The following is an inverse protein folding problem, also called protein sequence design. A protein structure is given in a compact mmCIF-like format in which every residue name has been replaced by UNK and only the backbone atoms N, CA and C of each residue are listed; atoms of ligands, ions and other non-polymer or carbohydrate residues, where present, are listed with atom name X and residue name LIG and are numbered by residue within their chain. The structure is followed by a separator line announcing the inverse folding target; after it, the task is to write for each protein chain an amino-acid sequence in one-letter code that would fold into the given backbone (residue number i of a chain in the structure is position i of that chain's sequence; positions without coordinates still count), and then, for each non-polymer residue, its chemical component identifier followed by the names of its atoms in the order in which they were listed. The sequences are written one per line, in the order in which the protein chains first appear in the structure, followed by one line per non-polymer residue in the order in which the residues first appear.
data_IF_343320497951
#
_entry.id   IF_343320497951
#
_cell.length_a   1.000
_cell.length_b   1.000
_cell.length_c   1.000
_cell.angle_alpha   90.00
_cell.angle_beta   90.00
_cell.angle_gamma   90.00
#
_symmetry.space_group_name_H-M   'P 1'
#
loop_
_entity.id
_entity.type
_entity.pdbx_description
1 polymer ?
#
# COMPACT_ATOMS: atom_id res chain seq x y z
N UNK A 1 8.49 -13.21 31.62
CA UNK A 1 9.03 -13.14 30.75
C UNK A 1 8.20 -11.56 29.76
N UNK A 2 8.79 -10.41 28.99
CA UNK A 2 8.26 -9.74 28.87
C UNK A 2 7.72 -9.55 27.58
N UNK A 3 6.65 -10.04 26.83
CA UNK A 3 6.69 -10.22 25.55
C UNK A 3 6.76 -8.44 24.87
N UNK A 4 6.81 -9.31 23.66
CA UNK A 4 7.29 -7.80 22.45
C UNK A 4 6.04 -6.93 21.68
N UNK A 5 5.77 -5.75 22.76
CA UNK A 5 5.55 -5.19 21.51
C UNK A 5 6.18 -3.92 21.07
N UNK A 6 7.27 -4.06 20.85
CA UNK A 6 8.01 -3.06 20.49
C UNK A 6 8.37 -3.09 18.75
N UNK A 7 7.72 -4.28 18.85
CA UNK A 7 8.31 -4.54 16.55
C UNK A 7 7.79 -4.26 15.91
N UNK A 8 6.18 -3.77 15.93
CA UNK A 8 5.11 -3.21 15.06
C UNK A 8 5.37 -1.68 15.26
N UNK A 9 5.66 -1.21 16.31
CA UNK A 9 5.78 0.57 16.07
C UNK A 9 7.42 1.04 15.48
N UNK A 10 7.92 0.08 15.77
CA UNK A 10 9.61 -0.01 15.14
C UNK A 10 9.30 -0.23 14.01
N UNK A 11 8.92 -0.41 13.86
CA UNK A 11 9.07 -1.39 11.61
C UNK A 11 8.08 -0.22 11.44
N UNK A 12 7.29 0.83 11.86
CA UNK A 12 6.06 1.52 11.32
C UNK A 12 7.14 3.02 11.03
N UNK A 13 7.79 3.28 12.15
CA UNK A 13 8.48 4.18 12.07
C UNK A 13 9.43 4.04 11.33
N UNK A 14 10.30 2.99 11.44
CA UNK A 14 11.67 3.11 11.09
C UNK A 14 11.07 2.85 8.57
N UNK A 15 9.87 2.72 8.26
CA UNK A 15 9.11 2.64 6.87
C UNK A 15 9.21 4.10 6.81
N UNK A 16 8.31 4.84 7.71
CA UNK A 16 7.89 6.49 7.59
C UNK A 16 9.50 7.30 7.21
N UNK A 17 10.67 7.02 8.63
CA UNK A 17 11.87 7.59 8.07
C UNK A 17 12.63 7.45 7.19
N UNK A 18 12.43 6.30 6.18
CA UNK A 18 13.41 5.68 5.35
C UNK A 18 12.30 6.25 4.09
N UNK A 19 11.14 6.88 4.19
CA UNK A 19 10.77 7.83 3.01
C UNK A 19 11.02 9.07 3.31
N UNK A 20 11.15 9.46 4.39
CA UNK A 20 11.57 11.32 4.35
C UNK A 20 13.36 10.94 3.95
N UNK A 21 13.93 10.20 4.53
CA UNK A 21 15.05 9.94 4.63
C UNK A 21 15.49 10.40 2.49
N UNK A 22 14.68 9.08 2.02
CA UNK A 22 14.76 9.57 0.55
C UNK A 22 14.58 10.44 0.27
N UNK A 23 13.36 11.36 0.35
CA UNK A 23 13.10 12.13 -0.13
C UNK A 23 14.31 13.64 0.04
N UNK A 24 14.58 13.64 1.51
CA UNK A 24 15.50 14.35 1.29
C UNK A 24 16.57 14.70 0.96
N UNK A 25 17.22 13.14 0.85
CA UNK A 25 18.23 13.18 -0.18
C UNK A 25 18.49 13.36 -1.56
N UNK A 26 17.43 13.17 -2.00
CA UNK A 26 16.84 13.40 -3.64
C UNK A 26 16.91 14.45 -3.45
N UNK A 27 16.20 15.70 -3.00
CA UNK A 27 15.92 17.04 -2.69
C UNK A 27 17.73 17.62 -2.64
N UNK A 28 18.37 16.83 -1.85
CA UNK A 28 19.58 17.45 -1.69
C UNK A 28 20.38 17.00 -2.78
N UNK A 29 20.04 15.83 -3.45
CA UNK A 29 21.01 15.62 -4.56
C UNK A 29 20.91 16.47 -5.96
N UNK A 30 19.33 16.57 -5.72
CA UNK A 30 18.85 17.42 -6.89
C UNK A 30 19.30 19.28 -7.08
N UNK A 31 19.05 19.99 -5.68
CA UNK A 31 19.30 20.94 -5.56
C UNK A 31 21.17 20.92 -6.01
N UNK A 32 21.81 19.83 -5.46
CA UNK A 32 23.24 20.15 -5.56
C UNK A 32 23.56 20.47 -7.04
N UNK A 33 23.18 18.93 -7.65
CA UNK A 33 23.63 18.98 -9.05
C UNK A 33 22.60 20.40 -10.18
N UNK A 34 21.74 21.13 -9.40
CA UNK A 34 21.16 21.67 -10.15
C UNK A 34 21.89 23.01 -9.89
N UNK A 35 22.70 23.61 -8.58
CA UNK A 35 23.61 24.23 -8.05
C UNK A 35 25.06 24.13 -9.06
N UNK A 36 25.44 22.95 -9.34
CA UNK A 36 26.40 22.25 -9.79
C UNK A 36 26.60 22.63 -11.88
N UNK A 37 25.20 22.86 -12.08
CA UNK A 37 24.71 22.52 -13.45
C UNK A 37 25.28 24.82 -13.56
N UNK A 38 24.18 25.25 -12.90
CA UNK A 38 24.29 26.82 -12.85
C UNK A 38 25.62 27.29 -12.60
N UNK A 39 26.52 27.43 -12.04
CA UNK A 39 27.87 27.28 -11.50
C UNK A 39 28.70 27.15 -12.86
N UNK A 40 28.43 25.75 -13.76
CA UNK A 40 29.19 25.12 -15.22
C UNK A 40 28.28 26.34 -16.39
N UNK A 41 27.59 26.66 -16.12
CA UNK A 41 26.77 27.52 -17.55
C UNK A 41 27.69 28.66 -17.92
N UNK A 42 28.21 29.12 -19.28
CA UNK A 42 28.60 29.96 -19.20
C UNK A 42 27.61 31.63 -18.96
N UNK A 43 28.76 32.55 -18.14
CA UNK A 43 27.75 33.68 -18.29
C UNK A 43 26.80 34.33 -19.63
N UNK A 44 26.30 35.10 -19.55
CA UNK A 44 25.24 35.57 -20.53
C UNK A 44 26.63 36.56 -21.37
N UNK A 45 27.23 37.18 -20.21
CA UNK A 45 28.77 38.66 -20.70
C UNK A 45 29.62 38.12 -21.17
N UNK A 46 29.67 36.49 -21.17
CA UNK A 46 31.19 35.97 -21.55
C UNK A 46 32.02 36.32 -22.47
N UNK A 47 30.89 36.18 -23.49
CA UNK A 47 31.08 36.71 -25.15
C UNK A 47 31.59 38.53 -24.99
N UNK A 48 30.82 39.20 -24.62
CA UNK A 48 31.33 40.70 -24.81
C UNK A 48 32.62 40.97 -23.93
N UNK A 49 32.93 40.68 -23.15
CA UNK A 49 33.65 40.32 -21.94
C UNK A 49 35.03 39.93 -22.85
N UNK A 50 34.97 38.91 -23.30
CA UNK A 50 35.76 38.48 -24.76
C UNK A 50 36.57 39.36 -25.80
N UNK A 51 35.29 39.68 -26.24
CA UNK A 51 35.28 40.96 -27.71
C UNK A 51 35.94 42.03 -26.82
N UNK A 52 35.58 42.46 -25.43
CA UNK A 52 36.50 43.77 -24.87
C UNK A 52 37.64 43.25 -24.52
N UNK A 53 38.15 42.19 -23.76
CA UNK A 53 39.56 41.83 -23.30
C UNK A 53 40.52 42.18 -25.12
N UNK A 54 40.00 41.30 -26.26
CA UNK A 54 40.22 41.39 -27.41
C UNK A 54 40.78 42.76 -27.95
N UNK A 55 39.89 44.14 -27.57
CA UNK A 55 40.04 44.84 -27.75
C UNK A 55 41.52 45.90 -27.46
N UNK A 56 41.09 45.68 -25.81
CA UNK A 56 42.32 46.10 -25.53
C UNK A 56 43.60 45.76 -25.33
N UNK A 57 43.54 44.43 -25.81
CA UNK A 57 44.73 43.84 -25.74
C UNK A 57 45.72 44.44 -27.05
N UNK A 58 44.59 44.44 -28.49
CA UNK A 58 45.11 44.46 -29.98
C UNK A 58 44.93 46.38 -30.01
N UNK A 59 45.97 46.90 -29.61
CA UNK A 59 45.84 48.42 -30.36
C UNK A 59 46.27 48.53 -32.08
N UNK A 60 45.74 47.81 -33.14
CA UNK A 60 46.05 47.78 -34.34
C UNK A 60 44.13 47.95 -34.60
N UNK A 61 43.47 47.93 -33.75
CA UNK A 61 41.86 47.40 -34.31
C UNK A 61 41.47 49.38 -34.26
N UNK A 62 42.01 49.98 -34.74
CA UNK A 62 41.70 51.54 -34.45
C UNK A 62 40.89 52.24 -36.04
N UNK A 63 40.71 51.60 -37.05
CA UNK A 63 40.36 51.90 -38.47
C UNK A 63 39.17 51.76 -38.53
N UNK A 64 38.30 52.94 -38.88
CA UNK A 64 36.39 53.15 -39.03
C UNK A 64 35.65 51.62 -39.56
N UNK A 65 36.24 50.90 -40.15
CA UNK A 65 35.63 49.80 -40.41
C UNK A 65 35.64 48.18 -39.65
N UNK A 66 36.69 48.14 -39.18
CA UNK A 66 37.13 47.61 -37.78
C UNK A 66 35.91 47.65 -36.92
N UNK A 67 35.98 49.32 -36.51
CA UNK A 67 34.82 50.19 -35.35
C UNK A 67 33.47 49.23 -35.82
N UNK A 68 33.35 49.28 -36.74
CA UNK A 68 31.80 49.31 -37.36
C UNK A 68 31.72 47.89 -37.60
N UNK A 69 32.93 46.53 -37.67
CA UNK A 69 33.04 45.27 -37.35
C UNK A 69 32.38 45.25 -35.75
N UNK A 70 33.20 46.14 -35.39
CA UNK A 70 32.77 45.83 -33.73
C UNK A 70 31.63 46.04 -32.71
N UNK A 71 31.10 47.43 -33.88
CA UNK A 71 29.87 47.63 -33.30
C UNK A 71 28.88 46.66 -33.64
N UNK A 72 28.97 45.79 -35.19
CA UNK A 72 28.11 44.96 -35.22
C UNK A 72 28.13 43.11 -34.54
N UNK A 73 29.37 43.08 -34.10
CA UNK A 73 29.62 42.13 -33.41
C UNK A 73 29.67 42.26 -31.79
N UNK A 74 29.35 43.77 -30.90
CA UNK A 74 28.92 43.49 -30.08
C UNK A 74 27.77 43.83 -30.20
N UNK A 75 26.86 44.02 -30.75
CA UNK A 75 25.25 44.34 -30.80
C UNK A 75 24.57 42.66 -31.06
N UNK A 76 25.57 42.25 -32.09
CA UNK A 76 25.31 40.70 -32.35
C UNK A 76 25.53 39.88 -31.29
N UNK A 77 26.44 40.26 -30.31
CA UNK A 77 27.22 39.61 -28.18
C UNK A 77 26.01 39.55 -28.05
N UNK A 78 25.30 40.78 -27.59
CA UNK A 78 24.13 41.21 -26.67
C UNK A 78 22.97 40.28 -27.23
N UNK A 79 22.56 40.30 -28.63
CA UNK A 79 21.51 39.10 -28.57
C UNK A 79 21.99 37.80 -28.66
N UNK A 80 22.68 37.42 -28.53
CA UNK A 80 23.60 36.24 -28.34
C UNK A 80 23.66 35.85 -26.98
N UNK A 81 24.23 36.73 -25.85
CA UNK A 81 23.94 36.85 -24.41
C UNK A 81 22.36 36.69 -23.98
N UNK A 82 21.56 37.57 -24.34
CA UNK A 82 20.08 37.44 -23.94
C UNK A 82 19.44 35.88 -24.46
N UNK A 83 19.50 35.52 -25.43
CA UNK A 83 19.20 33.83 -26.04
C UNK A 83 19.81 33.13 -24.69
N UNK A 84 21.15 33.19 -24.24
CA UNK A 84 21.71 32.09 -23.49
C UNK A 84 21.16 32.27 -21.94
N UNK A 85 20.97 33.78 -21.39
CA UNK A 85 20.13 34.25 -20.51
C UNK A 85 18.81 33.45 -20.35
N UNK A 86 18.08 33.60 -21.32
CA UNK A 86 16.77 32.81 -21.82
C UNK A 86 17.03 31.58 -21.56
N UNK A 87 17.67 30.52 -22.08
CA UNK A 87 17.84 29.05 -22.33
C UNK A 87 18.52 28.55 -20.75
N UNK A 88 19.41 29.51 -20.01
CA UNK A 88 19.31 29.27 -18.91
C UNK A 88 18.32 29.30 -17.90
N UNK A 89 17.75 30.34 -17.83
CA UNK A 89 15.88 30.27 -16.78
C UNK A 89 15.50 29.18 -17.80
N UNK A 90 15.19 28.71 -18.67
CA UNK A 90 14.22 27.50 -19.02
C UNK A 90 15.03 26.52 -18.66
N UNK A 91 16.14 26.13 -18.75
CA UNK A 91 16.68 24.94 -18.20
C UNK A 91 16.48 25.06 -16.41
N UNK A 92 16.74 26.04 -15.50
CA UNK A 92 16.18 26.42 -14.33
C UNK A 92 15.12 25.41 -13.88
N UNK A 93 13.96 26.70 -14.69
CA UNK A 93 12.68 26.34 -14.65
C UNK A 93 12.49 24.60 -14.71
N UNK A 94 12.89 24.20 -16.18
CA UNK A 94 11.94 22.91 -16.03
C UNK A 94 13.24 21.87 -15.31
N UNK A 95 14.19 22.07 -15.10
CA UNK A 95 14.99 21.35 -14.05
C UNK A 95 13.86 21.38 -12.68
N UNK A 96 13.42 22.30 -11.75
CA UNK A 96 12.88 22.70 -10.69
C UNK A 96 11.56 21.68 -10.78
N UNK A 97 10.37 22.18 -12.07
CA UNK A 97 9.75 21.03 -12.47
C UNK A 97 9.79 19.57 -12.55
N UNK A 98 10.76 19.32 -12.58
CA UNK A 98 11.40 17.77 -13.03
C UNK A 98 11.45 17.40 -11.37
N UNK A 99 12.36 18.21 -10.59
CA UNK A 99 12.64 17.71 -9.02
C UNK A 99 10.92 18.10 -8.16
N UNK A 100 10.04 18.38 -8.25
CA UNK A 100 8.97 18.76 -7.57
C UNK A 100 8.44 17.12 -8.20
N UNK A 101 8.14 16.88 -9.72
CA UNK A 101 7.50 15.61 -10.12
C UNK A 101 7.74 14.48 -9.83
N UNK A 102 9.08 14.18 -9.73
CA UNK A 102 9.88 13.25 -9.24
C UNK A 102 9.38 12.89 -7.21
N UNK A 103 9.62 14.45 -6.57
CA UNK A 103 9.21 14.82 -4.85
C UNK A 103 7.74 14.04 -4.85
N UNK A 104 7.16 14.68 -5.57
CA UNK A 104 5.58 13.94 -5.69
C UNK A 104 4.84 12.45 -6.00
N UNK A 105 5.48 12.47 -7.01
CA UNK A 105 5.66 10.84 -7.05
C UNK A 105 5.55 9.75 -6.08
N UNK A 106 6.88 10.11 -5.65
CA UNK A 106 7.46 9.61 -4.30
C UNK A 106 6.49 9.60 -3.40
N UNK A 107 5.87 10.71 -2.70
CA UNK A 107 5.21 10.84 -1.69
C UNK A 107 3.63 10.10 -2.02
N UNK A 108 3.14 10.07 -3.45
CA UNK A 108 2.20 9.66 -3.64
C UNK A 108 2.74 7.75 -3.39
N UNK A 109 3.62 7.34 -3.64
CA UNK A 109 4.07 5.80 -3.87
C UNK A 109 3.54 5.63 -2.81
N UNK A 110 4.87 6.94 -1.73
CA UNK A 110 4.73 5.92 -0.16
C UNK A 110 3.32 5.99 0.85
N UNK A 111 2.44 6.71 0.08
CA UNK A 111 1.20 7.19 0.60
C UNK A 111 -0.03 6.12 0.04
N UNK A 112 -0.15 5.24 -1.37
CA UNK A 112 -0.40 4.37 -1.46
C UNK A 112 -0.27 2.84 -0.52
N UNK A 113 1.64 2.83 -0.30
CA UNK A 113 2.18 1.59 0.41
C UNK A 113 1.50 1.78 2.03
N UNK A 114 1.26 3.12 2.63
CA UNK A 114 0.75 3.04 4.15
C UNK A 114 -0.88 2.41 3.60
N UNK A 115 -1.83 3.16 2.45
CA UNK A 115 -3.00 3.18 2.54
C UNK A 115 -3.45 1.58 2.00
N UNK A 116 -2.62 0.68 1.61
CA UNK A 116 -2.56 -0.98 1.08
C UNK A 116 -2.39 -1.39 2.58
N UNK A 117 -1.11 -0.96 3.43
CA UNK A 117 -1.32 -1.46 4.37
C UNK A 117 -2.10 -1.87 5.48
N UNK A 118 -2.77 -0.55 5.52
CA UNK A 118 -4.17 -0.29 6.19
C UNK A 118 -5.22 -1.22 5.66
N UNK A 119 -5.52 -1.38 4.69
CA UNK A 119 -6.36 -2.20 3.81
C UNK A 119 -5.95 -4.37 4.33
N UNK A 120 -5.08 -4.05 4.26
CA UNK A 120 -4.67 -5.22 4.42
C UNK A 120 -4.84 -5.85 6.14
N UNK A 121 -4.78 -4.90 6.66
CA UNK A 121 -4.99 -5.36 8.31
C UNK A 121 -6.03 -5.24 8.62
N UNK A 122 -7.13 -4.13 7.84
CA UNK A 122 -8.71 -4.48 7.97
C UNK A 122 -8.96 -5.63 7.24
N UNK A 123 -8.61 -6.47 6.22
CA UNK A 123 -8.90 -7.48 5.88
C UNK A 123 -8.73 -8.40 6.92
N UNK A 124 -7.39 -8.43 8.12
CA UNK A 124 -7.37 -9.51 8.58
C UNK A 124 -8.14 -9.42 10.39
N UNK A 125 -8.34 -7.93 10.40
CA UNK A 125 -8.77 -7.49 11.49
C UNK A 125 -10.93 -7.32 11.15
N UNK A 126 -10.97 -6.85 10.25
CA UNK A 126 -12.50 -6.29 9.64
C UNK A 126 -13.56 -7.35 9.33
N UNK A 127 -12.89 -8.75 9.20
CA UNK A 127 -14.23 -10.16 8.96
C UNK A 127 -14.78 -10.35 10.90
N UNK A 128 -14.52 -9.33 11.39
CA UNK A 128 -15.52 -9.78 12.89
C UNK A 128 -16.95 -10.04 11.66
N UNK A 129 -17.51 -11.50 11.96
CA UNK A 129 -18.84 -11.58 11.40
C UNK A 129 -19.97 -11.05 12.29
N UNK A 130 -20.51 -10.05 11.90
CA UNK A 130 -21.30 -9.70 12.33
C UNK A 130 -22.83 -9.65 12.24
N UNK A 131 -22.91 -10.87 11.19
CA UNK A 131 -23.90 -11.21 10.64
C UNK A 131 -23.70 -12.75 10.38
N UNK A 132 -24.76 -13.49 10.40
CA UNK A 132 -24.66 -15.02 9.68
C UNK A 132 -26.25 -15.79 9.30
N UNK A 133 -26.15 -15.62 8.62
CA UNK A 133 -27.33 -16.50 7.79
C UNK A 133 -27.72 -17.43 7.58
N UNK A 134 -28.51 -18.51 8.00
CA UNK A 134 -28.80 -19.72 7.39
C UNK A 134 -29.96 -19.88 6.62
N UNK A 135 -29.95 -20.31 5.47
CA UNK A 135 -30.82 -20.95 4.75
C UNK A 135 -30.57 -22.23 4.29
N UNK A 136 -31.65 -23.19 5.22
CA UNK A 136 -31.79 -24.47 4.96
C UNK A 136 -32.23 -25.14 3.72
N UNK A 137 -33.03 -24.06 3.19
CA UNK A 137 -34.11 -24.70 1.93
C UNK A 137 -32.89 -24.19 0.93
N UNK A 138 -32.20 -23.20 1.03
CA UNK A 138 -31.51 -22.79 -0.37
C UNK A 138 -30.00 -23.25 -0.11
N UNK A 139 -29.52 -23.98 0.75
CA UNK A 139 -28.26 -24.81 1.13
C UNK A 139 -27.44 -23.34 0.82
N UNK A 140 -27.46 -22.58 1.55
CA UNK A 140 -26.43 -21.36 1.43
C UNK A 140 -26.52 -20.69 2.88
N UNK A 141 -25.40 -19.94 3.04
CA UNK A 141 -25.15 -19.47 4.29
C UNK A 141 -24.65 -17.89 3.84
N UNK A 142 -25.49 -16.74 4.55
CA UNK A 142 -24.90 -14.97 4.02
C UNK A 142 -24.38 -15.03 5.34
N UNK A 143 -23.01 -14.35 5.11
CA UNK A 143 -21.85 -14.20 5.97
C UNK A 143 -21.40 -12.64 5.91
N UNK A 144 -22.06 -11.73 6.15
CA UNK A 144 -21.46 -9.87 6.47
C UNK A 144 -22.23 -9.91 4.89
N UNK A 145 -23.70 -10.25 4.35
CA UNK A 145 -23.95 -9.62 2.84
C UNK A 145 -23.20 -10.27 1.71
N UNK A 146 -22.20 -11.57 2.29
CA UNK A 146 -21.30 -12.32 1.23
C UNK A 146 -22.43 -14.06 1.38
N UNK A 147 -22.94 -14.30 0.02
CA UNK A 147 -23.69 -15.65 -0.03
C UNK A 147 -22.37 -16.89 -0.69
N UNK A 148 -22.30 -17.71 0.46
CA UNK A 148 -21.84 -19.12 0.63
C UNK A 148 -23.08 -20.30 0.21
N UNK A 149 -22.46 -21.01 -0.89
CA UNK A 149 -23.39 -21.89 -1.34
C UNK A 149 -22.76 -23.50 -0.72
N UNK A 150 -23.24 -24.36 -0.35
CA UNK A 150 -22.66 -25.21 1.17
C UNK A 150 -23.46 -26.50 0.67
N UNK A 151 -23.09 -27.44 0.79
CA UNK A 151 -23.71 -28.82 0.09
C UNK A 151 -24.56 -28.81 1.77
N UNK A 152 -25.75 -29.73 1.62
CA UNK A 152 -26.82 -29.96 2.73
C UNK A 152 -25.88 -30.23 4.07
N UNK A 153 -24.91 -31.42 3.74
CA UNK A 153 -24.18 -31.78 5.25
C UNK A 153 -23.47 -30.59 5.96
N UNK A 154 -23.37 -29.70 4.86
CA UNK A 154 -22.17 -28.44 5.67
C UNK A 154 -23.33 -27.62 6.32
N UNK A 155 -24.44 -27.03 5.45
CA UNK A 155 -25.32 -26.39 6.17
C UNK A 155 -26.35 -27.14 7.67
N UNK A 156 -25.89 -28.49 7.72
CA UNK A 156 -26.54 -28.70 9.18
C UNK A 156 -25.69 -28.49 9.47
N UNK A 157 -24.07 -29.26 9.75
CA UNK A 157 -23.10 -28.71 10.29
C UNK A 157 -23.08 -27.38 11.54
N UNK A 158 -23.05 -26.56 10.03
CA UNK A 158 -23.10 -24.96 10.43
C UNK A 158 -24.29 -24.95 11.47
N UNK A 159 -25.66 -25.03 10.92
CA UNK A 159 -27.19 -24.85 12.13
C UNK A 159 -26.45 -25.70 13.45
N UNK A 160 -25.62 -26.68 13.51
CA UNK A 160 -25.44 -27.33 14.98
C UNK A 160 -24.88 -26.31 15.23
N UNK A 161 -23.00 -25.59 15.01
CA UNK A 161 -22.91 -24.93 15.66
C UNK A 161 -23.20 -24.01 15.73
N UNK A 162 -24.19 -23.21 15.06
CA UNK A 162 -24.84 -22.27 15.15
C UNK A 162 -26.08 -22.12 16.35
N UNK A 163 -26.86 -22.96 16.64
CA UNK A 163 -27.50 -23.61 17.99
C UNK A 163 -26.76 -24.19 19.38
N UNK A 164 -25.62 -24.71 18.92
CA UNK A 164 -24.93 -24.79 20.26
C UNK A 164 -24.20 -23.39 20.84
N UNK A 165 -24.03 -22.08 20.02
CA UNK A 165 -23.33 -21.00 19.67
C UNK A 165 -24.42 -20.13 20.19
N UNK A 166 -25.60 -20.28 20.28
CA UNK A 166 -27.15 -19.15 20.95
C UNK A 166 -27.12 -20.10 22.41
N UNK A 167 -26.75 -21.03 22.51
CA UNK A 167 -26.74 -21.86 24.09
C UNK A 167 -25.31 -21.52 24.44
N UNK A 168 -24.30 -21.21 24.30
CA UNK A 168 -22.92 -20.96 24.55
C UNK A 168 -22.63 -21.83 25.13
N UNK A 169 -22.64 -23.38 24.32
CA UNK A 169 -21.87 -24.32 24.09
C UNK A 169 -21.29 -24.32 23.58
N UNK A 170 -19.72 -25.50 23.85
CA UNK A 170 -19.16 -25.98 23.01
C UNK A 170 -18.89 -27.89 22.52
N UNK A 171 -19.21 -28.07 21.33
CA UNK A 171 -19.26 -29.63 20.56
C UNK A 171 -18.45 -30.09 20.50
N UNK A 172 -17.86 -31.50 21.00
CA UNK A 172 -16.95 -32.23 20.85
C UNK A 172 -17.02 -32.91 19.71
N UNK A 173 -16.23 -33.15 18.29
CA UNK A 173 -16.50 -33.98 17.42
C UNK A 173 -17.32 -35.26 17.08
N UNK A 174 -17.42 -35.60 18.25
CA UNK A 174 -18.71 -36.65 18.78
C UNK A 174 -20.22 -36.26 18.86
N UNK A 175 -20.13 -35.45 19.79
CA UNK A 175 -21.63 -34.59 20.14
C UNK A 175 -21.90 -34.74 18.57
N UNK A 176 -21.21 -32.93 17.99
CA UNK A 176 -21.48 -32.88 16.40
C UNK A 176 -22.40 -33.73 15.97
N UNK A 177 -21.42 -35.30 15.55
CA UNK A 177 -21.71 -36.17 14.80
C UNK A 177 -23.68 -36.52 15.28
N UNK A 178 -23.25 -36.96 16.74
CA UNK A 178 -24.44 -37.79 17.63
C UNK A 178 -25.57 -36.49 17.04
N UNK A 179 -25.70 -35.24 16.84
CA UNK A 179 -26.81 -34.30 17.14
C UNK A 179 -26.96 -34.27 15.40
N UNK A 180 -26.38 -34.86 14.65
CA UNK A 180 -26.16 -34.83 13.23
C UNK A 180 -26.94 -36.07 12.90
N UNK A 181 -26.56 -36.47 13.09
CA UNK A 181 -27.04 -38.36 13.10
C UNK A 181 -28.09 -38.76 13.54
N UNK A 182 -28.69 -38.17 14.79
CA UNK A 182 -29.39 -38.88 15.85
C UNK A 182 -29.49 -40.16 16.55
N UNK A 183 -27.99 -39.97 16.92
CA UNK A 183 -27.23 -41.41 17.51
C UNK A 183 -26.95 -40.91 19.12
N UNK A 184 -26.53 -41.80 19.95
CA UNK A 184 -26.03 -41.38 21.26
C UNK A 184 -24.72 -40.83 20.60
N UNK A 185 -24.02 -39.92 21.61
CA UNK A 185 -22.76 -39.34 21.47
C UNK A 185 -21.73 -40.89 22.31
N UNK A 186 -21.75 -41.67 22.48
CA UNK A 186 -21.28 -42.67 22.68
C UNK A 186 -21.02 -43.67 21.40
N UNK A 187 -21.92 -43.77 20.71
CA UNK A 187 -21.82 -44.54 19.64
C UNK A 187 -21.12 -43.66 18.09
N UNK A 188 -20.44 -42.53 19.00
CA UNK A 188 -20.22 -41.71 17.48
C UNK A 188 -18.66 -41.47 17.82
N UNK A 189 -17.71 -41.34 17.07
CA UNK A 189 -16.33 -41.43 16.67
C UNK A 189 -16.13 -39.58 16.08
N UNK A 190 -15.65 -39.53 17.19
CA UNK A 190 -15.01 -37.68 17.34
C UNK A 190 -14.06 -37.75 15.81
N UNK A 191 -13.32 -38.63 14.99
CA UNK A 191 -12.67 -38.58 13.75
C UNK A 191 -14.11 -38.29 12.47
N UNK A 192 -15.15 -38.51 13.20
CA UNK A 192 -16.22 -38.21 11.91
C UNK A 192 -16.91 -36.52 12.02
N UNK A 193 -16.82 -36.45 13.33
CA UNK A 193 -16.99 -34.93 13.46
C UNK A 193 -15.97 -33.87 13.02
N UNK A 194 -14.61 -34.14 13.25
CA UNK A 194 -13.36 -33.71 12.76
C UNK A 194 -13.78 -33.46 11.49
N UNK A 195 -13.84 -34.62 10.68
CA UNK A 195 -14.01 -34.79 9.29
C UNK A 195 -15.13 -33.32 8.67
N UNK A 196 -16.40 -33.46 9.38
CA UNK A 196 -17.64 -32.53 8.88
C UNK A 196 -17.35 -30.75 9.29
N UNK A 197 -15.93 -30.84 10.85
CA UNK A 197 -15.27 -29.44 10.25
C UNK A 197 -15.04 -29.70 9.37
N UNK A 198 -13.62 -30.33 8.66
CA UNK A 198 -12.83 -29.87 7.98
C UNK A 198 -13.45 -29.42 6.82
N UNK A 199 -14.25 -30.53 6.37
CA UNK A 199 -15.21 -29.92 4.96
C UNK A 199 -16.21 -28.84 5.22
N UNK A 200 -16.42 -28.49 6.29
CA UNK A 200 -17.29 -26.83 6.42
C UNK A 200 -16.11 -25.94 6.39
N UNK A 201 -15.03 -25.95 6.77
CA UNK A 201 -13.86 -25.07 6.54
C UNK A 201 -13.80 -24.69 4.98
N UNK A 202 -13.19 -26.21 4.28
CA UNK A 202 -12.87 -26.32 3.00
C UNK A 202 -13.81 -25.27 2.01
N UNK A 203 -15.20 -25.85 2.44
CA UNK A 203 -16.92 -25.46 1.76
C UNK A 203 -16.84 -23.63 1.99
N UNK A 204 -16.53 -22.82 2.90
CA UNK A 204 -16.43 -21.75 3.31
C UNK A 204 -15.39 -21.21 2.94
N UNK A 205 -14.09 -21.68 1.98
CA UNK A 205 -13.26 -21.05 1.76
C UNK A 205 -11.90 -21.22 2.10
N UNK A 206 -10.74 -20.94 1.08
CA UNK A 206 -9.39 -21.34 1.83
C UNK A 206 -9.21 -20.08 2.51
N UNK A 207 -9.10 -20.73 4.05
CA UNK A 207 -8.02 -20.17 4.65
C UNK A 207 -8.90 -18.82 5.94
N UNK A 208 -9.23 -17.73 4.93
CA UNK A 208 -9.33 -16.67 6.25
C UNK A 208 -11.20 -16.58 6.59
N UNK A 209 -11.97 -17.05 6.44
CA UNK A 209 -13.49 -17.14 6.72
C UNK A 209 -13.38 -18.09 7.40
N UNK A 210 -12.84 -19.31 7.30
CA UNK A 210 -13.01 -20.63 8.28
C UNK A 210 -12.59 -20.70 9.54
N UNK A 211 -11.21 -19.85 9.15
CA UNK A 211 -10.45 -19.67 10.82
C UNK A 211 -11.27 -18.94 11.52
N UNK A 212 -11.59 -17.61 10.79
CA UNK A 212 -12.23 -16.61 12.22
C UNK A 212 -13.79 -16.90 12.47
N UNK A 213 -14.28 -18.06 11.85
CA UNK A 213 -16.13 -18.72 12.15
C UNK A 213 -15.93 -19.96 13.03
N UNK A 214 -14.71 -20.77 13.02
CA UNK A 214 -15.00 -22.17 13.97
C UNK A 214 -13.44 -22.41 14.12
N UNK A 215 -13.80 -21.63 15.70
CA UNK A 215 -12.69 -21.87 16.56
C UNK A 215 -12.53 -23.41 17.35
N UNK A 216 -11.15 -23.75 17.13
CA UNK A 216 -11.51 -25.11 17.78
C UNK A 216 -10.37 -24.79 19.16
N UNK A 217 -11.23 -26.01 20.42
CA UNK A 217 -10.80 -25.18 22.09
C UNK A 217 -10.32 -26.18 22.34
N UNK A 218 -9.21 -26.55 22.45
CA UNK A 218 -8.23 -27.88 22.70
C UNK A 218 -8.98 -28.07 24.00
N UNK A 219 -8.71 -29.86 23.37
CA UNK A 219 -9.50 -30.63 23.92
C UNK A 219 -11.03 -30.71 24.84
N UNK A 220 -11.44 -29.85 23.41
CA UNK A 220 -13.21 -29.76 24.19
C UNK A 220 -14.00 -29.41 23.17
N UNK A 221 -13.34 -29.14 22.05
CA UNK A 221 -14.02 -29.31 20.61
C UNK A 221 -14.29 -27.92 20.00
N UNK A 222 -15.42 -28.20 19.81
CA UNK A 222 -15.50 -26.74 18.22
C UNK A 222 -16.33 -26.17 18.72
N UNK A 223 -16.12 -24.42 18.30
CA UNK A 223 -17.44 -23.67 18.40
C UNK A 223 -17.55 -22.24 18.03
N UNK A 224 -18.47 -21.85 17.20
CA UNK A 224 -18.56 -20.37 16.50
C UNK A 224 -18.04 -19.28 16.81
N UNK A 225 -17.10 -18.34 16.56
CA UNK A 225 -16.46 -17.25 17.36
C UNK A 225 -17.03 -15.93 16.44
N UNK A 226 -19.07 -16.31 16.77
CA UNK A 226 -19.30 -14.88 16.98
C UNK A 226 -20.78 -14.93 17.58
N UNK A 227 -20.89 -13.51 17.30
CA UNK A 227 -21.61 -12.94 18.67
C UNK A 227 -23.30 -13.70 18.53
N UNK A 228 -23.82 -14.43 19.72
CA UNK A 228 -24.60 -14.93 19.44
C UNK A 228 -26.25 -13.84 18.87
N UNK A 229 -25.84 -12.48 18.89
CA UNK A 229 -26.87 -11.92 18.64
C UNK A 229 -26.56 -11.70 17.19
N UNK A 230 -25.82 -12.28 16.17
CA UNK A 230 -25.76 -12.02 14.83
C UNK A 230 -26.33 -13.02 14.16
N UNK A 231 -26.64 -14.19 14.78
CA UNK A 231 -26.85 -15.47 14.46
C UNK A 231 -28.60 -15.28 13.81
N UNK A 232 -28.77 -15.25 12.67
CA UNK A 232 -30.45 -15.78 12.09
C UNK A 232 -30.21 -16.95 11.47
N UNK A 233 -31.13 -17.91 12.24
CA UNK A 233 -31.85 -19.18 11.31
C UNK A 233 -32.80 -18.95 10.63
N UNK A 234 -33.11 -19.36 9.29
CA UNK A 234 -34.33 -18.94 8.34
C UNK A 234 -34.62 -20.38 8.04
#
# INVERSE_FOLDING_TARGET
MRDSTSSASEARVAGARVVVLGIVAIVLILGGAGAFLLLNLPDANAFNARVEQLFVDNADLTSEAEIKLLEVLAQSGTAFSDVLAGYRLVIFVLMLFATGLLVACLAFVATIILLNRRVGMIERQGIQVSSLTIDREGNFVIINDMEFKLTSAAVETISVLAEARMDGEVLSGAEIEAVISGRSPEDCEEASGATRIKRLRDALGNQIVAELLIKTVARQGYVLDINRNAIRVA
#
